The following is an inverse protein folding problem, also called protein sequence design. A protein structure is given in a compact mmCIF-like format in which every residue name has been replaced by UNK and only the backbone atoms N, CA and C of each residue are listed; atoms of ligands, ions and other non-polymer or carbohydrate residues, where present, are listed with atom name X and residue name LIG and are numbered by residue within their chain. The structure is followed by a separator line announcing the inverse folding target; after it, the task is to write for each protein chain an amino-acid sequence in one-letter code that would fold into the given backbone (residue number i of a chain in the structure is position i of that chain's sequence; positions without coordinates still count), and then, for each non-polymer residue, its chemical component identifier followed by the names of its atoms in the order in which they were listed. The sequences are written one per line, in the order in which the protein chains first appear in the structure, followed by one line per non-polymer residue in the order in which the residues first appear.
data_IF_595874355997
#
_entry.id   IF_595874355997
#
_cell.length_a   1.000
_cell.length_b   1.000
_cell.length_c   1.000
_cell.angle_alpha   90.00
_cell.angle_beta   90.00
_cell.angle_gamma   90.00
#
_symmetry.space_group_name_H-M   'P 1'
#
loop_
_entity.id
_entity.type
_entity.pdbx_description
1 polymer ?
#
# COMPACT_ATOMS: atom_id res chain seq x y z
N UNK A 1 -5.60 -8.73 -9.02
CA UNK A 1 -6.20 -7.53 -8.57
C UNK A 1 -4.80 -7.05 -8.11
N UNK A 2 -4.23 -5.97 -8.36
CA UNK A 2 -3.20 -5.11 -8.11
C UNK A 2 -3.80 -4.53 -7.14
N UNK A 3 -3.18 -4.44 -5.86
CA UNK A 3 -3.89 -3.84 -4.69
C UNK A 3 -3.01 -2.69 -4.15
N UNK A 4 -3.65 -1.53 -3.68
CA UNK A 4 -2.90 -0.37 -3.75
C UNK A 4 -1.81 -0.74 -2.65
N UNK A 5 -0.72 -0.08 -2.35
CA UNK A 5 0.16 -0.10 -1.48
C UNK A 5 -0.32 0.94 -0.71
N UNK A 6 -0.32 0.17 0.61
CA UNK A 6 -0.91 0.73 2.06
C UNK A 6 0.41 1.75 2.66
N UNK A 7 1.81 2.00 2.13
CA UNK A 7 2.11 2.91 2.68
C UNK A 7 2.79 3.78 1.11
N UNK A 8 2.97 5.11 1.33
CA UNK A 8 3.08 6.25 0.75
C UNK A 8 4.64 5.82 -0.31
N UNK A 9 4.87 6.32 -1.56
CA UNK A 9 6.54 6.18 -1.91
C UNK A 9 7.21 6.87 -0.75
N UNK A 10 8.54 6.70 -0.76
CA UNK A 10 9.21 7.74 -0.11
C UNK A 10 9.71 8.77 -0.99
N UNK A 11 9.33 9.41 -2.43
CA UNK A 11 9.39 10.20 -3.32
C UNK A 11 8.43 10.71 -3.53
N UNK A 12 6.92 10.84 -2.84
CA UNK A 12 6.14 11.34 -2.89
C UNK A 12 6.35 12.61 -1.83
N UNK A 13 6.00 14.04 -2.12
CA UNK A 13 6.03 15.03 -1.48
C UNK A 13 4.81 15.56 -1.18
N UNK A 14 3.86 16.02 -2.34
CA UNK A 14 2.51 16.24 -2.31
C UNK A 14 2.02 15.73 -3.65
N UNK A 15 0.79 16.22 -3.61
CA UNK A 15 0.01 16.23 -4.91
C UNK A 15 0.23 17.12 -6.33
N UNK A 16 0.85 16.32 -7.26
CA UNK A 16 1.73 16.72 -8.31
C UNK A 16 3.00 16.79 -8.18
N UNK A 17 3.62 16.79 -6.81
CA UNK A 17 5.22 16.87 -6.59
C UNK A 17 5.28 15.35 -6.28
N UNK A 18 6.72 14.91 -6.87
CA UNK A 18 7.06 13.88 -6.61
C UNK A 18 8.73 14.31 -7.04
N UNK A 19 9.48 13.46 -6.05
CA UNK A 19 11.17 14.16 -6.38
C UNK A 19 11.54 13.20 -7.90
N UNK A 20 10.93 12.31 -8.39
CA UNK A 20 11.40 11.93 -9.60
C UNK A 20 10.90 12.34 -10.93
N UNK A 21 10.44 13.79 -10.67
CA UNK A 21 9.48 15.01 -11.65
C UNK A 21 8.51 14.19 -12.26
N UNK A 22 7.56 13.56 -11.59
CA UNK A 22 6.48 12.92 -12.02
C UNK A 22 4.93 13.62 -11.38
N UNK A 23 3.56 13.24 -12.11
CA UNK A 23 2.97 13.71 -11.46
C UNK A 23 2.46 12.64 -10.33
N UNK A 24 2.42 13.38 -9.06
CA UNK A 24 2.36 12.27 -7.49
C UNK A 24 0.90 12.26 -7.48
N UNK A 25 0.29 11.27 -7.59
CA UNK A 25 -0.74 10.56 -6.91
C UNK A 25 -1.08 9.55 -5.93
N UNK A 26 -1.32 9.65 -4.76
CA UNK A 26 -1.85 8.64 -3.88
C UNK A 26 -2.35 7.06 -4.41
N UNK A 27 -3.38 7.96 -5.52
CA UNK A 27 -4.30 6.19 -5.70
C UNK A 27 -3.64 5.86 -7.04
N UNK A 28 -3.24 6.34 -8.21
CA UNK A 28 -2.90 6.19 -9.45
C UNK A 28 -1.35 5.86 -9.45
N UNK A 29 -0.76 6.74 -10.27
CA UNK A 29 0.63 6.73 -10.87
C UNK A 29 1.96 5.92 -10.22
N UNK A 30 1.59 6.65 -8.74
CA UNK A 30 2.58 6.47 -7.72
C UNK A 30 2.46 5.12 -6.91
N UNK A 31 1.29 4.71 -6.82
CA UNK A 31 1.15 3.04 -6.29
C UNK A 31 1.38 2.06 -7.25
N UNK A 32 1.54 2.50 -8.76
CA UNK A 32 1.63 1.19 -9.95
C UNK A 32 3.20 1.37 -10.00
N UNK A 33 4.20 2.35 -9.74
CA UNK A 33 5.35 2.46 -10.29
C UNK A 33 6.81 1.24 -9.98
N UNK A 34 7.05 0.87 -11.52
CA UNK A 34 8.45 0.14 -11.01
C UNK A 34 9.12 1.08 -9.95
N UNK A 35 9.57 1.94 -10.25
CA UNK A 35 10.61 2.59 -9.24
C UNK A 35 10.15 3.31 -7.75
N UNK A 36 9.07 2.55 -7.27
CA UNK A 36 8.43 2.38 -5.97
C UNK A 36 9.33 2.19 -4.90
N UNK A 37 9.70 3.03 -3.97
CA UNK A 37 10.27 2.56 -2.36
C UNK A 37 9.07 2.90 -1.17
N UNK A 38 8.83 1.90 -0.05
CA UNK A 38 8.20 2.74 0.54
C UNK A 38 8.94 3.49 1.85
N UNK A 39 8.41 4.71 1.76
CA UNK A 39 8.67 5.64 2.66
C UNK A 39 9.28 5.40 3.96
N UNK A 40 8.59 4.35 4.42
CA UNK A 40 8.96 3.29 5.80
C UNK A 40 9.10 2.11 6.25
N UNK A 41 9.53 1.35 6.65
CA UNK A 41 9.84 -0.44 6.51
C UNK A 41 8.97 -0.82 7.36
N UNK A 42 7.24 -0.56 6.98
CA UNK A 42 6.22 -0.94 8.01
C UNK A 42 6.15 -2.70 8.06
N UNK A 43 6.07 -3.24 9.08
CA UNK A 43 5.21 -4.25 9.09
C UNK A 43 3.59 -4.20 9.07
N UNK A 44 3.18 -4.85 8.17
CA UNK A 44 2.05 -4.71 7.39
C UNK A 44 0.88 -6.10 7.79
N UNK A 45 0.41 -5.50 8.32
CA UNK A 45 -0.45 -7.12 8.94
C UNK A 45 -0.84 -8.17 7.55
N UNK A 46 -0.96 -9.35 7.46
CA UNK A 46 -1.17 -10.24 6.74
C UNK A 46 -3.13 -10.13 7.02
N UNK A 47 -3.92 -9.02 5.92
CA UNK A 47 -5.29 -9.37 6.09
C UNK A 47 -6.00 -10.18 5.60
N UNK A 48 -5.28 -11.12 4.82
CA UNK A 48 -5.44 -12.54 4.09
C UNK A 48 -5.76 -13.34 5.38
N UNK A 49 -4.51 -13.40 5.84
CA UNK A 49 -5.05 -14.55 7.32
C UNK A 49 -5.73 -13.65 8.59
N UNK A 50 -5.81 -12.45 8.58
CA UNK A 50 -6.65 -12.53 9.83
C UNK A 50 -7.98 -12.32 9.36
N UNK A 51 -8.47 -12.24 8.22
CA UNK A 51 -10.07 -12.54 7.50
C UNK A 51 -10.14 -14.31 7.70
N UNK A 52 -9.33 -15.16 7.13
CA UNK A 52 -9.44 -16.40 7.54
C UNK A 52 -9.83 -17.07 8.88
N UNK A 53 -8.54 -16.39 10.07
CA UNK A 53 -9.29 -16.41 11.24
C UNK A 53 -10.38 -15.82 12.00
N UNK A 54 -10.61 -14.93 11.40
CA UNK A 54 -12.05 -14.65 11.93
C UNK A 54 -13.36 -15.36 11.24
N UNK A 55 -12.90 -15.80 10.24
CA UNK A 55 -14.05 -16.90 9.88
C UNK A 55 -13.91 -18.64 10.06
N UNK A 56 -13.19 -18.87 10.52
CA UNK A 56 -13.18 -20.15 11.43
C UNK A 56 -12.94 -19.97 12.68
N UNK A 57 -12.74 -18.75 13.69
CA UNK A 57 -13.61 -18.56 15.05
C UNK A 57 -15.17 -18.71 14.79
N UNK A 58 -15.80 -18.06 14.05
CA UNK A 58 -17.33 -17.59 13.83
C UNK A 58 -17.73 -19.20 13.01
N UNK A 59 -17.31 -20.44 12.47
CA UNK A 59 -17.68 -21.43 12.55
C UNK A 59 -17.32 -22.89 13.70
N UNK A 60 -16.66 -22.11 14.44
CA UNK A 60 -16.49 -22.96 15.80
C UNK A 60 -17.66 -22.92 16.83
N UNK A 61 -18.39 -21.73 16.80
CA UNK A 61 -19.00 -21.14 17.70
C UNK A 61 -20.11 -21.34 17.82
#
# INVERSE_FOLDING_TARGET
MAHDRETVCMYYVAAGQCKKGREASHMHYCQRCGKYVPRARLRHRNRKREKLEKIQKREQG
#
